data_IF_055832397242
#
_entry.id   IF_055832397242
#
_cell.length_a   1.000
_cell.length_b   1.000
_cell.length_c   1.000
_cell.angle_alpha   90.00
_cell.angle_beta   90.00
_cell.angle_gamma   90.00
#
_symmetry.space_group_name_H-M   'P 1'
#
loop_
_entity.id
_entity.type
_entity.pdbx_description
1 polymer ?
#
# COMPACT_ATOMS: atom_id res chain seq x y z
N UNK A 1 29.10 7.38 -18.39
CA UNK A 1 28.76 8.36 -18.15
C UNK A 1 28.17 7.96 -16.52
N UNK A 2 28.72 7.73 -15.20
CA UNK A 2 27.57 7.67 -13.86
C UNK A 2 26.24 8.53 -13.64
N UNK A 3 25.44 7.99 -13.62
CA UNK A 3 24.05 8.90 -13.47
C UNK A 3 23.87 10.13 -12.30
N UNK A 4 24.89 9.98 -11.39
CA UNK A 4 25.35 10.73 -10.58
C UNK A 4 26.02 12.14 -11.52
N UNK A 5 27.26 11.34 -11.96
CA UNK A 5 28.15 12.87 -12.85
C UNK A 5 26.70 13.36 -14.14
N UNK A 6 26.29 12.89 -14.43
CA UNK A 6 24.95 13.75 -15.40
C UNK A 6 24.28 14.83 -14.66
N UNK A 7 23.77 13.91 -13.54
CA UNK A 7 22.58 14.92 -12.56
C UNK A 7 23.56 16.07 -11.99
N UNK A 8 24.63 16.20 -11.78
CA UNK A 8 26.10 16.95 -11.21
C UNK A 8 25.89 17.68 -12.61
N UNK A 9 26.23 17.23 -13.60
CA UNK A 9 26.32 18.15 -14.88
C UNK A 9 24.49 19.32 -15.50
N UNK A 10 23.67 18.75 -14.92
CA UNK A 10 22.47 19.33 -15.09
C UNK A 10 21.89 19.96 -14.62
N UNK A 11 22.32 20.20 -13.18
CA UNK A 11 22.14 21.30 -11.91
C UNK A 11 23.72 22.13 -11.62
N UNK A 12 24.84 22.04 -12.60
CA UNK A 12 26.09 22.58 -12.17
C UNK A 12 25.85 24.45 -12.82
N UNK A 13 26.20 24.84 -12.14
CA UNK A 13 26.31 26.32 -12.61
C UNK A 13 24.46 26.93 -13.34
N UNK A 14 23.74 25.89 -12.72
CA UNK A 14 22.32 26.75 -12.62
C UNK A 14 21.63 27.71 -12.07
N UNK A 15 22.09 29.31 -12.01
CA UNK A 15 20.99 30.13 -11.21
C UNK A 15 19.36 29.34 -11.31
N UNK A 16 18.97 29.61 -9.76
CA UNK A 16 17.98 29.51 -9.65
C UNK A 16 17.34 31.08 -8.81
N UNK A 17 16.16 31.01 -9.61
CA UNK A 17 15.12 32.12 -8.39
C UNK A 17 14.36 31.69 -8.01
N UNK A 18 13.55 31.68 -6.45
CA UNK A 18 12.34 31.11 -5.83
C UNK A 18 11.66 32.14 -5.65
N UNK A 19 9.99 32.05 -6.46
CA UNK A 19 9.25 32.55 -6.73
C UNK A 19 7.84 32.40 -6.15
N UNK A 20 7.17 33.34 -5.39
CA UNK A 20 5.99 32.05 -4.83
C UNK A 20 4.92 31.72 -6.13
N UNK A 21 3.80 31.01 -5.94
CA UNK A 21 3.53 30.18 -6.93
C UNK A 21 2.47 30.68 -7.67
N UNK A 22 1.89 32.15 -7.47
CA UNK A 22 1.13 33.39 -8.03
C UNK A 22 1.60 33.51 -8.92
N UNK A 23 2.88 34.17 -9.28
CA UNK A 23 3.54 34.81 -9.90
C UNK A 23 3.96 33.48 -11.35
N UNK A 24 4.04 32.32 -11.00
CA UNK A 24 3.99 31.10 -12.45
C UNK A 24 2.83 30.04 -12.57
N UNK A 25 1.70 30.20 -11.51
CA UNK A 25 0.60 29.48 -11.87
C UNK A 25 -0.84 30.00 -11.13
N UNK A 26 -1.51 29.68 -11.84
CA UNK A 26 -3.10 30.33 -11.46
C UNK A 26 -3.33 29.31 -10.62
N UNK A 27 -4.84 29.32 -9.47
CA UNK A 27 -5.39 28.75 -8.99
C UNK A 27 -6.66 28.83 -8.96
N UNK A 28 -7.53 27.46 -9.48
CA UNK A 28 -9.04 27.11 -9.20
C UNK A 28 -9.76 26.53 -8.26
N UNK A 29 -10.73 27.20 -7.45
CA UNK A 29 -11.30 26.62 -6.50
C UNK A 29 -12.35 26.00 -7.05
N UNK A 30 -13.19 24.69 -6.85
CA UNK A 30 -13.68 24.44 -7.27
C UNK A 30 -15.55 24.60 -6.90
N UNK A 31 -16.75 24.22 -7.53
CA UNK A 31 -18.15 24.37 -7.33
C UNK A 31 -18.52 23.97 -6.29
N UNK A 32 -19.18 24.37 -5.77
CA UNK A 32 -20.47 24.32 -4.33
C UNK A 32 -21.68 23.51 -4.53
N UNK A 33 -21.07 21.91 -4.70
CA UNK A 33 -22.34 20.79 -5.18
C UNK A 33 -22.88 20.77 -3.76
N UNK A 34 -24.18 21.09 -3.93
CA UNK A 34 -25.14 20.59 -2.82
C UNK A 34 -25.40 19.32 -2.27
N UNK A 35 -24.89 18.65 -1.09
CA UNK A 35 -24.50 17.47 -1.05
C UNK A 35 -26.59 16.75 -1.16
N UNK A 36 -27.59 17.38 -0.83
CA UNK A 36 -28.76 16.40 -0.85
C UNK A 36 -29.15 16.70 -2.26
N UNK A 37 -28.45 17.55 -3.51
CA UNK A 37 -28.73 16.89 -4.59
C UNK A 37 -27.65 15.96 -5.12
N UNK A 38 -26.66 15.26 -4.60
CA UNK A 38 -26.21 14.02 -4.81
C UNK A 38 -26.93 13.18 -5.57
N UNK A 39 -26.24 12.26 -6.84
CA UNK A 39 -27.25 10.87 -7.08
C UNK A 39 -26.12 9.87 -7.25
N UNK A 40 -26.32 8.92 -7.53
CA UNK A 40 -25.61 7.52 -8.09
C UNK A 40 -25.36 7.26 -9.07
N UNK A 41 -25.55 8.49 -10.29
CA UNK A 41 -25.34 8.03 -11.67
C UNK A 41 -25.29 9.68 -12.39
N UNK A 42 -24.75 10.14 -13.34
CA UNK A 42 -24.90 11.79 -13.96
C UNK A 42 -22.92 11.90 -14.36
N UNK A 43 -22.99 13.25 -14.02
CA UNK A 43 -21.96 13.59 -14.28
C UNK A 43 -20.97 13.62 -12.77
N UNK A 44 -19.80 13.04 -12.78
CA UNK A 44 -18.79 12.76 -11.43
C UNK A 44 -18.51 13.96 -10.90
N UNK A 45 -18.18 13.74 -9.59
CA UNK A 45 -17.41 15.31 -8.79
C UNK A 45 -16.40 14.37 -7.91
N UNK A 46 -15.42 15.16 -8.08
CA UNK A 46 -14.02 14.84 -7.64
C UNK A 46 -14.29 15.66 -6.25
N UNK A 47 -13.89 15.11 -5.16
CA UNK A 47 -14.30 15.49 -3.97
C UNK A 47 -12.83 15.20 -2.75
N UNK A 48 -12.66 15.30 -2.18
CA UNK A 48 -11.25 15.47 -1.12
C UNK A 48 -10.78 14.17 -1.05
N UNK A 49 -11.43 13.36 -0.87
CA UNK A 49 -11.41 11.88 -0.74
C UNK A 49 -11.13 10.81 -1.98
N UNK A 50 -10.97 11.74 -3.07
CA UNK A 50 -10.75 11.28 -4.52
C UNK A 50 -9.37 11.38 -4.40
N UNK A 51 -8.32 12.06 -3.80
CA UNK A 51 -6.98 12.49 -4.02
C UNK A 51 -6.42 11.85 -2.89
N UNK A 52 -5.41 10.52 -3.54
CA UNK A 52 -5.05 9.71 -2.74
C UNK A 52 -3.54 10.22 -2.37
N UNK A 53 -2.86 11.06 -2.43
CA UNK A 53 -1.84 11.74 -2.48
C UNK A 53 -0.86 11.46 -3.55
N UNK A 54 -1.14 11.24 -4.71
CA UNK A 54 -0.49 10.81 -5.76
C UNK A 54 -1.52 11.07 -7.18
N UNK A 55 -2.54 10.42 -6.95
CA UNK A 55 -3.42 10.38 -8.32
C UNK A 55 -4.59 10.42 -7.89
N UNK A 56 -6.02 10.90 -9.11
CA UNK A 56 -6.94 11.29 -8.61
C UNK A 56 -7.40 10.50 -8.82
N UNK A 57 -8.30 9.02 -8.01
CA UNK A 57 -9.03 8.28 -8.12
C UNK A 57 -10.47 8.34 -8.18
N UNK A 58 -11.21 7.82 -9.04
CA UNK A 58 -12.73 7.49 -9.21
C UNK A 58 -13.43 6.45 -8.61
N UNK A 59 -12.97 5.76 -7.48
CA UNK A 59 -14.19 5.17 -6.51
C UNK A 59 -14.71 6.16 -5.56
N UNK A 60 -15.84 5.63 -5.37
CA UNK A 60 -16.45 6.03 -4.77
C UNK A 60 -17.04 7.80 -4.98
N UNK A 61 -17.12 8.05 -6.45
CA UNK A 61 -17.17 9.78 -6.95
C UNK A 61 -18.82 9.59 -6.12
N UNK A 62 -19.39 10.55 -6.46
CA UNK A 62 -21.00 11.36 -6.22
C UNK A 62 -21.12 11.96 -7.29
N UNK A 63 -22.28 11.76 -8.19
CA UNK A 63 -22.78 12.42 -9.45
C UNK A 63 -23.61 13.62 -8.77
N UNK A 64 -23.42 14.39 -10.23
CA UNK A 64 -25.12 15.64 -10.38
C UNK A 64 -25.55 15.10 -11.55
N UNK A 65 -26.55 16.03 -11.63
CA UNK A 65 -27.12 16.17 -12.93
C UNK A 65 -26.79 17.50 -13.42
N UNK A 66 -26.58 17.84 -14.40
CA UNK A 66 -26.58 19.52 -14.87
C UNK A 66 -27.66 20.21 -15.00
N UNK A 67 -28.89 19.43 -15.09
CA UNK A 67 -30.32 20.43 -14.97
C UNK A 67 -31.01 20.84 -13.06
N UNK A 68 -29.82 20.24 -12.15
CA UNK A 68 -30.10 20.54 -10.88
C UNK A 68 -29.17 22.32 -11.01
N UNK A 69 -28.72 22.45 -11.71
CA UNK A 69 -27.68 23.98 -11.36
C UNK A 69 -27.89 24.84 -12.65
N UNK A 70 -28.11 25.97 -12.05
CA UNK A 70 -28.37 27.17 -13.30
C UNK A 70 -27.17 27.81 -13.39
N UNK A 71 -26.04 27.87 -13.13
CA UNK A 71 -24.76 28.11 -13.45
C UNK A 71 -24.30 27.12 -13.91
N UNK A 72 -23.33 28.40 -14.97
CA UNK A 72 -22.27 27.45 -15.94
C UNK A 72 -21.24 26.77 -15.03
N UNK A 73 -21.11 25.60 -15.29
CA UNK A 73 -20.15 24.53 -14.41
C UNK A 73 -18.90 24.27 -15.12
N UNK A 74 -19.28 24.38 -16.53
CA UNK A 74 -18.27 23.84 -17.72
C UNK A 74 -17.04 24.49 -17.02
N UNK A 75 -16.62 25.37 -16.19
CA UNK A 75 -15.13 26.38 -16.06
C UNK A 75 -14.63 25.18 -15.30
N UNK A 76 -15.39 24.44 -13.81
CA UNK A 76 -14.43 23.04 -12.95
C UNK A 76 -14.61 21.59 -13.77
N UNK A 77 -14.75 21.72 -15.08
CA UNK A 77 -14.49 20.15 -15.37
C UNK A 77 -12.81 20.33 -15.57
N UNK A 78 -12.50 19.25 -14.99
CA UNK A 78 -11.14 18.08 -14.74
C UNK A 78 -10.69 17.21 -16.30
N UNK A 79 -9.49 18.14 -16.92
CA UNK A 79 -8.96 16.93 -17.63
C UNK A 79 -8.06 16.72 -17.47
N UNK A 80 -7.52 15.41 -18.34
CA UNK A 80 -6.24 14.76 -18.35
C UNK A 80 -4.67 16.03 -18.05
N UNK A 81 -4.20 15.29 -17.30
CA UNK A 81 -2.87 16.09 -16.82
C UNK A 81 -3.55 17.14 -15.37
N UNK A 82 -4.51 17.55 -15.20
CA UNK A 82 -4.91 18.79 -14.38
C UNK A 82 -4.52 17.98 -12.74
N UNK A 83 -3.61 18.85 -11.64
CA UNK A 83 -3.06 18.66 -11.21
C UNK A 83 -4.00 19.47 -9.37
N UNK A 84 -4.85 18.20 -8.80
CA UNK A 84 -5.67 18.44 -8.02
C UNK A 84 -4.56 18.82 -6.56
N UNK A 85 -5.77 19.37 -5.43
CA UNK A 85 -5.11 19.33 -4.44
C UNK A 85 -6.25 19.37 -2.99
N UNK A 86 -6.77 18.56 -2.22
CA UNK A 86 -7.01 18.65 -1.01
C UNK A 86 -6.94 19.60 0.04
N UNK A 87 -7.88 20.53 -0.01
CA UNK A 87 -7.96 21.36 0.72
C UNK A 87 -8.61 21.58 2.54
N UNK A 88 -9.24 20.52 2.46
CA UNK A 88 -9.94 20.30 3.93
C UNK A 88 -9.96 18.93 4.56
N UNK A 89 -9.80 19.07 5.99
CA UNK A 89 -10.32 17.56 6.86
C UNK A 89 -8.80 17.07 6.95
N UNK A 90 -8.80 15.35 6.67
CA UNK A 90 -7.93 14.47 6.81
C UNK A 90 -6.96 14.86 6.03
N UNK A 91 -7.46 14.62 4.38
CA UNK A 91 -7.08 14.79 3.55
C UNK A 91 -6.20 15.65 2.90
N UNK A 92 -6.37 17.17 3.54
CA UNK A 92 -5.62 18.50 3.39
C UNK A 92 -4.34 18.44 3.11
N UNK A 93 -3.91 19.01 1.85
CA UNK A 93 -2.78 18.90 1.44
C UNK A 93 -2.04 17.81 0.40
N UNK A 94 -3.00 16.53 0.40
CA UNK A 94 -2.95 15.59 -0.49
C UNK A 94 -2.92 16.28 -2.21
N UNK A 95 -2.33 15.74 -2.86
CA UNK A 95 -1.89 16.46 -4.33
C UNK A 95 -2.25 15.03 -5.38
N UNK A 96 -2.86 15.16 -6.69
CA UNK A 96 -3.09 14.24 -7.03
C UNK A 96 -3.27 14.56 -8.10
N UNK A 97 -2.57 14.14 -9.64
CA UNK A 97 -2.81 14.04 -11.32
C UNK A 97 -4.06 13.17 -11.38
N UNK A 98 -4.92 14.05 -12.69
CA UNK A 98 -6.14 13.08 -13.60
C UNK A 98 -5.47 12.72 -14.47
N UNK A 99 -5.82 11.15 -14.26
CA UNK A 99 -5.35 10.63 -15.78
C UNK A 99 -6.28 9.65 -16.52
N UNK A 100 -7.50 10.11 -16.02
CA UNK A 100 -8.64 9.17 -16.62
C UNK A 100 -9.10 10.23 -17.71
N UNK A 101 -9.81 9.80 -19.10
CA UNK A 101 -10.70 10.93 -19.81
C UNK A 101 -12.10 10.87 -19.79
N UNK A 102 -12.54 10.17 -18.36
CA UNK A 102 -14.02 10.56 -17.93
C UNK A 102 -14.26 11.99 -17.94
N UNK A 103 -15.26 12.71 -18.03
CA UNK A 103 -15.19 14.26 -18.09
C UNK A 103 -16.01 14.01 -16.17
N UNK A 104 -15.44 15.04 -15.60
CA UNK A 104 -15.55 15.30 -14.11
C UNK A 104 -15.28 16.54 -13.88
N UNK A 105 -15.73 16.93 -12.44
CA UNK A 105 -16.36 17.72 -12.18
C UNK A 105 -15.28 18.48 -10.55
N UNK A 106 -15.07 19.36 -10.43
CA UNK A 106 -14.76 19.56 -8.55
C UNK A 106 -15.29 20.29 -7.25
N UNK A 107 -15.04 19.75 -6.69
CA UNK A 107 -16.37 20.27 -5.54
C UNK A 107 -15.30 21.52 -5.00
N UNK A 108 -15.97 22.16 -4.24
CA UNK A 108 -15.41 23.38 -3.23
C UNK A 108 -14.26 23.13 -2.63
N UNK A 109 -14.07 22.12 -1.93
CA UNK A 109 -12.91 21.62 -1.18
C UNK A 109 -11.47 20.95 -2.20
N UNK A 110 -11.79 21.35 -3.60
CA UNK A 110 -10.66 20.35 -4.55
C UNK A 110 -9.94 22.01 -5.00
N UNK A 111 -8.90 21.95 -5.14
CA UNK A 111 -8.30 22.79 -5.75
C UNK A 111 -7.57 22.29 -7.31
N UNK A 112 -7.05 23.34 -7.99
CA UNK A 112 -7.09 23.01 -9.07
C UNK A 112 -5.72 24.19 -9.64
N UNK A 113 -4.37 23.09 -10.20
CA UNK A 113 -3.34 24.24 -10.17
C UNK A 113 -3.15 24.36 -11.76
N UNK A 114 -3.30 25.38 -12.35
CA UNK A 114 -3.20 26.15 -13.42
C UNK A 114 -1.79 26.95 -13.77
N UNK A 115 -0.46 26.15 -14.18
CA UNK A 115 0.43 26.40 -14.59
C UNK A 115 0.74 27.63 -15.87
N UNK A 116 1.59 28.55 -15.55
CA UNK A 116 1.93 29.43 -16.99
C UNK A 116 2.95 28.29 -17.86
N UNK A 117 1.94 27.58 -18.89
CA UNK A 117 2.63 26.95 -19.66
C UNK A 117 3.92 27.62 -20.02
N UNK A 118 4.48 28.48 -20.08
CA UNK A 118 5.53 29.20 -20.58
C UNK A 118 7.19 29.46 -19.77
N UNK A 119 6.74 29.50 -18.61
CA UNK A 119 7.65 29.42 -17.02
C UNK A 119 7.56 28.38 -16.41
N UNK A 120 6.50 27.12 -16.12
CA UNK A 120 6.64 26.15 -15.45
C UNK A 120 5.82 25.04 -16.11
N UNK A 121 6.48 24.19 -16.17
CA UNK A 121 6.06 22.91 -16.54
C UNK A 121 4.93 21.94 -15.90
N UNK A 122 3.70 21.27 -15.77
CA UNK A 122 2.96 20.82 -15.29
C UNK A 122 3.53 19.88 -14.44
N UNK A 123 4.14 18.92 -14.94
CA UNK A 123 4.57 18.09 -14.33
C UNK A 123 5.76 18.49 -13.29
N UNK A 124 6.79 19.35 -13.34
CA UNK A 124 7.82 19.71 -12.64
C UNK A 124 6.82 20.18 -11.20
N UNK A 125 5.84 21.16 -11.43
CA UNK A 125 4.69 21.37 -10.51
C UNK A 125 4.66 20.52 -9.44
N UNK A 126 4.09 19.44 -10.33
CA UNK A 126 2.96 18.19 -9.80
C UNK A 126 4.52 17.64 -8.77
N UNK A 127 5.50 17.15 -8.64
CA UNK A 127 6.88 16.70 -8.12
C UNK A 127 7.20 17.79 -7.22
N UNK A 128 7.03 18.93 -7.20
CA UNK A 128 7.14 19.91 -6.70
C UNK A 128 6.23 19.87 -5.39
N UNK A 129 5.24 19.86 -5.63
CA UNK A 129 4.31 19.49 -4.69
C UNK A 129 4.12 18.53 -3.72
N UNK A 130 4.84 17.16 -4.82
CA UNK A 130 4.69 16.10 -3.58
C UNK A 130 5.45 16.05 -2.48
N UNK A 131 7.12 17.10 -3.03
CA UNK A 131 8.01 17.34 -1.85
C UNK A 131 7.27 17.59 -1.02
N UNK A 132 6.93 18.95 -1.00
CA UNK A 132 6.03 19.91 -0.07
C UNK A 132 5.00 20.01 0.30
N UNK A 133 4.55 18.23 0.47
CA UNK A 133 3.58 17.93 1.31
C UNK A 133 3.31 18.00 2.61
N UNK A 134 3.94 17.89 3.38
CA UNK A 134 4.59 18.20 4.78
C UNK A 134 4.49 20.21 4.94
N UNK A 135 5.03 20.92 4.63
CA UNK A 135 4.77 22.65 4.11
C UNK A 135 3.82 22.81 4.02
N UNK A 136 2.88 22.19 3.16
CA UNK A 136 1.48 22.57 2.35
C UNK A 136 0.54 21.90 3.67
N UNK A 137 1.18 21.31 3.80
CA UNK A 137 0.22 20.54 5.65
C UNK A 137 -0.12 21.89 6.53
N UNK A 138 1.19 22.28 7.09
CA UNK A 138 1.38 22.81 8.08
C UNK A 138 0.81 24.52 7.60
N UNK A 139 1.22 24.84 6.61
CA UNK A 139 0.37 26.01 5.94
C UNK A 139 -1.23 26.55 6.06
N UNK A 140 -1.80 24.90 6.57
CA UNK A 140 -3.21 24.72 6.27
C UNK A 140 -3.51 25.43 7.52
N UNK A 141 -2.95 24.97 8.68
CA UNK A 141 -3.53 25.47 10.37
C UNK A 141 -4.49 24.61 10.75
N UNK A 142 -5.11 24.98 11.57
CA UNK A 142 -5.91 24.29 12.27
C UNK A 142 -5.81 22.92 13.15
N UNK A 143 -6.47 22.47 14.37
CA UNK A 143 -6.16 21.10 14.57
C UNK A 143 -6.20 19.47 14.27
N UNK A 144 -7.94 19.41 14.68
CA UNK A 144 -8.05 17.92 13.92
C UNK A 144 -8.55 18.11 12.38
N UNK A 145 -9.15 19.43 12.20
CA UNK A 145 -9.87 19.81 11.05
C UNK A 145 -8.80 20.64 9.80
N UNK A 146 -7.85 20.70 9.04
CA UNK A 146 -7.53 21.56 8.85
C UNK A 146 -7.72 22.09 7.54
N UNK A 147 -7.60 23.56 7.42
CA UNK A 147 -8.49 23.91 6.23
C UNK A 147 -6.97 25.24 5.79
N UNK A 148 -7.20 24.44 4.16
CA UNK A 148 -5.70 25.26 3.46
C UNK A 148 -6.49 26.43 2.55
N UNK A 149 -6.24 27.65 2.91
CA UNK A 149 -6.47 28.77 2.01
C UNK A 149 -5.81 28.77 0.65
N UNK A 150 -5.80 29.43 -0.20
CA UNK A 150 -5.60 29.42 -1.19
C UNK A 150 -4.74 30.36 -1.58
N UNK A 151 -5.12 31.45 -1.24
CA UNK A 151 -4.03 32.80 -1.09
C UNK A 151 -3.31 32.45 0.04
N UNK A 152 -3.05 31.71 1.00
CA UNK A 152 -1.54 31.69 1.76
C UNK A 152 -0.89 30.35 1.15
N UNK A 153 -1.27 29.80 0.04
CA UNK A 153 -0.54 28.12 -0.42
C UNK A 153 0.01 29.28 -1.21
N UNK A 154 -0.79 29.87 -2.40
CA UNK A 154 0.07 30.70 -3.40
C UNK A 154 0.61 31.46 -3.14
N UNK A 155 0.38 32.30 -1.98
CA UNK A 155 1.58 33.47 -1.83
C UNK A 155 2.58 33.11 -1.26
N UNK A 156 2.66 31.70 -0.21
CA UNK A 156 3.97 31.69 0.59
C UNK A 156 4.66 30.21 0.24
N UNK A 157 4.34 29.61 -0.69
CA UNK A 157 4.81 28.17 -1.42
C UNK A 157 5.58 29.08 -2.56
N UNK A 158 7.07 28.65 -2.07
CA UNK A 158 7.76 29.15 -3.05
C UNK A 158 8.30 27.89 -4.01
N UNK A 159 8.52 28.05 -5.37
CA UNK A 159 9.02 27.12 -6.21
C UNK A 159 10.48 27.66 -7.02
N UNK A 160 11.17 26.60 -7.16
CA UNK A 160 12.49 26.75 -7.64
C UNK A 160 12.33 27.11 -9.42
N UNK A 161 12.43 28.36 -10.21
CA UNK A 161 12.47 28.57 -11.43
C UNK A 161 13.90 28.35 -11.99
N UNK A 162 14.72 27.02 -12.53
CA UNK A 162 16.18 27.66 -13.08
C UNK A 162 16.22 28.51 -14.31
N UNK A 163 17.43 28.77 -14.48
CA UNK A 163 17.38 29.94 -15.86
C UNK A 163 16.47 30.65 -15.77
N UNK A 164 15.97 31.34 -14.64
CA UNK A 164 15.22 32.91 -14.77
C UNK A 164 14.92 33.57 -15.54
N UNK A 165 16.02 34.05 -16.52
CA UNK A 165 16.44 34.48 -17.70
C UNK A 165 16.15 34.42 -18.74
N UNK A 166 15.73 32.86 -19.05
CA UNK A 166 16.53 32.02 -20.38
C UNK A 166 15.15 30.93 -20.39
N UNK A 167 13.73 31.41 -20.13
CA UNK A 167 12.60 30.61 -20.26
C UNK A 167 12.73 29.24 -20.97
N UNK A 168 13.43 29.28 -22.45
CA UNK A 168 13.74 27.64 -23.17
C UNK A 168 14.47 26.80 -22.19
N UNK A 169 15.87 27.35 -22.21
CA UNK A 169 16.42 26.50 -20.90
C UNK A 169 15.67 25.77 -19.69
N UNK A 170 15.36 27.01 -19.37
CA UNK A 170 14.57 26.46 -18.36
C UNK A 170 13.20 25.60 -18.56
N UNK A 171 12.56 25.55 -19.33
CA UNK A 171 11.60 24.66 -19.38
C UNK A 171 12.32 23.30 -19.71
N UNK A 172 13.72 23.16 -20.52
CA UNK A 172 14.15 22.17 -20.66
C UNK A 172 14.86 21.67 -19.60
N UNK A 173 15.34 22.21 -18.88
CA UNK A 173 15.87 21.57 -16.98
C UNK A 173 14.77 20.82 -16.77
N UNK A 174 13.45 21.63 -16.59
CA UNK A 174 12.33 21.42 -15.62
C UNK A 174 12.03 20.15 -16.51
N UNK A 175 11.94 20.04 -17.61
CA UNK A 175 11.53 18.69 -18.48
C UNK A 175 12.20 17.28 -18.52
N UNK A 176 13.57 17.88 -18.53
CA UNK A 176 14.65 16.45 -17.77
C UNK A 176 14.58 15.84 -16.43
N UNK A 177 14.16 16.94 -15.55
CA UNK A 177 13.74 16.60 -14.24
C UNK A 177 12.71 15.45 -14.08
N UNK A 178 11.86 15.94 -14.51
CA UNK A 178 10.72 15.55 -14.90
C UNK A 178 10.30 14.19 -15.59
N UNK A 179 11.71 13.50 -16.48
CA UNK A 179 12.08 12.73 -17.70
C UNK A 179 12.28 11.63 -16.49
N UNK A 180 13.51 11.79 -15.65
CA UNK A 180 14.10 11.15 -14.95
C UNK A 180 12.94 10.21 -13.70
N UNK A 181 11.91 12.04 -13.23
CA UNK A 181 10.79 11.28 -11.94
C UNK A 181 9.99 10.31 -12.97
N UNK A 182 9.69 10.82 -13.61
CA UNK A 182 8.42 9.88 -14.22
C UNK A 182 8.89 8.16 -14.68
N UNK A 183 10.40 7.71 -15.05
CA UNK A 183 10.74 6.64 -15.29
C UNK A 183 10.57 5.91 -13.64
N UNK A 184 11.10 6.55 -12.83
CA UNK A 184 11.01 6.03 -11.53
C UNK A 184 8.85 5.45 -11.35
N UNK A 185 8.60 6.92 -11.61
CA UNK A 185 7.19 6.96 -11.51
C UNK A 185 6.28 5.29 -12.29
N UNK A 186 6.81 5.55 -13.64
CA UNK A 186 6.42 4.55 -13.85
C UNK A 186 7.08 2.79 -13.90
N UNK A 187 8.34 2.68 -13.23
CA UNK A 187 8.98 1.54 -13.02
C UNK A 187 8.00 1.01 -12.05
N UNK A 188 7.56 1.99 -10.46
CA UNK A 188 6.84 1.67 -9.56
C UNK A 188 5.49 1.10 -10.06
N UNK A 189 4.62 2.14 -10.65
CA UNK A 189 3.18 1.73 -11.53
C UNK A 189 3.45 -0.11 -11.57
N UNK A 190 4.44 -0.48 -12.58
CA UNK A 190 4.34 -1.33 -13.12
C UNK A 190 4.88 -2.79 -12.48
N UNK A 191 5.75 -2.64 -11.55
CA UNK A 191 6.29 -3.27 -10.61
C UNK A 191 4.38 -3.71 -9.42
N UNK A 192 3.88 -2.72 -9.43
CA UNK A 192 3.10 -2.97 -8.83
C UNK A 192 1.56 -3.87 -9.42
N UNK A 193 1.24 -3.13 -10.17
CA UNK A 193 0.73 -4.14 -11.55
C UNK A 193 1.28 -5.33 -11.77
N UNK A 194 2.49 -5.68 -11.84
CA UNK A 194 3.02 -6.87 -11.68
C UNK A 194 2.60 -7.98 -10.35
N UNK A 195 3.08 -6.99 -9.36
CA UNK A 195 2.71 -7.75 -8.05
C UNK A 195 1.44 -7.87 -7.63
N UNK A 196 0.28 -7.13 -8.18
CA UNK A 196 -1.75 -7.66 -8.28
C UNK A 196 -1.78 -8.64 -9.16
N UNK A 197 -1.37 -8.66 -10.21
CA UNK A 197 -0.99 -9.77 -10.98
C UNK A 197 -0.48 -11.37 -10.92
N UNK A 198 0.37 -10.95 -10.27
CA UNK A 198 1.45 -12.19 -9.62
C UNK A 198 0.48 -12.74 -8.23
N UNK A 199 -0.54 -11.85 -7.80
CA UNK A 199 -1.30 -12.53 -6.33
C UNK A 199 -2.42 -12.93 -7.19
N UNK A 200 -2.96 -12.53 -7.88
CA UNK A 200 -4.36 -13.36 -8.26
C UNK A 200 -3.49 -14.97 -9.19
N UNK A 201 -3.17 -14.55 -9.58
CA UNK A 201 -1.72 -16.05 -10.52
C UNK A 201 -1.63 -17.23 -9.20
N UNK A 202 -0.87 -16.75 -8.14
CA UNK A 202 -1.28 -17.21 -7.16
C UNK A 202 -2.11 -17.85 -6.99
N UNK A 203 -3.37 -17.18 -6.47
CA UNK A 203 -4.08 -17.95 -5.62
C UNK A 203 -4.79 -18.56 -6.81
N UNK A 204 -4.72 -18.61 -7.77
CA UNK A 204 -5.57 -19.33 -9.28
C UNK A 204 -4.39 -20.81 -8.70
N UNK A 205 -3.81 -20.77 -9.10
CA UNK A 205 -2.62 -21.66 -8.77
C UNK A 205 -2.60 -22.80 -7.64
N UNK A 206 -2.58 -22.32 -6.48
CA UNK A 206 -2.45 -22.49 -4.98
C UNK A 206 -3.76 -23.23 -5.37
N UNK A 207 -4.96 -23.00 -5.48
CA UNK A 207 -6.54 -23.42 -5.26
C UNK A 207 -6.53 -25.06 -6.40
N UNK A 208 -6.01 -24.59 -7.31
CA UNK A 208 -5.52 -25.16 -8.44
C UNK A 208 -4.34 -26.70 -7.77
N UNK A 209 -3.71 -26.34 -7.22
CA UNK A 209 -2.92 -27.89 -7.19
C UNK A 209 -3.01 -28.14 -5.24
N UNK A 210 -4.01 -27.42 -4.47
CA UNK A 210 -4.48 -28.09 -3.58
C UNK A 210 -5.74 -28.37 -3.77
N UNK A 211 -6.23 -28.47 -4.93
CA UNK A 211 -8.10 -29.20 -5.44
C UNK A 211 -7.54 -30.45 -5.90
N UNK A 212 -8.20 -31.88 -5.36
CA UNK A 212 -8.09 -33.09 -5.37
C UNK A 212 -9.09 -33.60 -6.16
N UNK A 213 -9.31 -34.52 -6.81
CA UNK A 213 -10.41 -35.59 -7.79
C UNK A 213 -11.11 -36.31 -6.37
N UNK A 214 -12.06 -36.35 -6.09
CA UNK A 214 -12.62 -37.65 -5.76
C UNK A 214 -12.10 -38.87 -5.75
N UNK A 215 -11.29 -40.04 -5.13
CA UNK A 215 -10.63 -41.31 -5.60
C UNK A 215 -9.43 -41.04 -6.23
N UNK A 216 -8.68 -39.63 -6.06
CA UNK A 216 -7.12 -39.59 -6.91
C UNK A 216 -6.43 -39.66 -5.79
N UNK A 217 -6.60 -39.31 -4.63
CA UNK A 217 -6.00 -39.18 -3.17
C UNK A 217 -6.37 -40.27 -1.85
N UNK A 218 -6.00 -40.91 -1.15
CA UNK A 218 -6.40 -40.70 0.00
C UNK A 218 -6.62 -39.72 0.97
N UNK A 219 -7.95 -39.54 1.93
CA UNK A 219 -7.76 -38.47 2.88
C UNK A 219 -7.73 -39.35 3.76
N UNK A 220 -6.97 -38.42 5.21
CA UNK A 220 -6.65 -38.93 6.39
C UNK A 220 -7.05 -37.83 7.45
N UNK A 221 -7.62 -38.44 8.57
CA UNK A 221 -7.92 -37.61 9.85
C UNK A 221 -7.10 -37.08 10.27
N UNK A 222 -6.75 -35.51 10.35
CA UNK A 222 -5.50 -35.02 10.77
C UNK A 222 -4.87 -35.34 12.34
N UNK A 223 -5.76 -35.87 13.06
CA UNK A 223 -5.30 -36.15 14.45
C UNK A 223 -4.48 -37.82 14.14
N UNK A 224 -4.32 -38.54 12.97
CA UNK A 224 -3.87 -39.71 12.82
C UNK A 224 -2.49 -39.40 12.48
N UNK A 225 -2.11 -38.33 11.80
CA UNK A 225 -0.78 -37.88 11.13
C UNK A 225 -0.45 -36.73 11.49
N UNK A 226 -0.65 -35.84 12.72
CA UNK A 226 -0.07 -34.91 13.27
C UNK A 226 -0.58 -34.89 14.76
N UNK A 227 0.72 -34.28 15.77
CA UNK A 227 1.02 -33.74 16.86
C UNK A 227 -0.14 -32.94 16.90
N UNK A 228 -1.49 -32.88 18.13
CA UNK A 228 -1.85 -31.65 18.16
C UNK A 228 -2.43 -30.77 19.46
N UNK A 229 -1.59 -30.00 20.22
CA UNK A 229 -1.48 -29.66 21.37
C UNK A 229 -2.06 -27.92 21.14
N UNK A 230 -1.83 -27.22 22.82
CA UNK A 230 -1.50 -25.94 23.21
C UNK A 230 -0.28 -25.56 23.78
N UNK A 231 0.52 -24.90 23.81
CA UNK A 231 1.48 -24.17 24.82
C UNK A 231 0.86 -24.12 25.94
N UNK A 232 2.10 -23.52 26.49
CA UNK A 232 1.69 -22.76 27.76
C UNK A 232 1.75 -20.73 27.80
N UNK A 233 1.48 -20.40 28.91
CA UNK A 233 2.15 -18.76 28.90
C UNK A 233 3.63 -18.69 29.43
N UNK A 234 4.33 -18.14 28.56
CA UNK A 234 5.30 -17.57 29.45
C UNK A 234 5.93 -17.27 30.92
N UNK A 235 6.59 -17.38 31.65
CA UNK A 235 6.91 -16.78 32.58
C UNK A 235 7.52 -15.50 32.91
N UNK A 236 7.61 -14.83 31.86
CA UNK A 236 8.36 -13.46 31.26
C UNK A 236 8.07 -13.41 30.06
N UNK A 237 7.21 -12.25 29.78
CA UNK A 237 6.70 -11.74 28.46
C UNK A 237 7.71 -10.56 28.29
N UNK A 238 8.74 -10.91 26.83
CA UNK A 238 9.60 -9.61 26.51
C UNK A 238 9.40 -8.85 25.39
N UNK A 239 9.31 -7.30 25.25
CA UNK A 239 8.91 -6.85 24.62
C UNK A 239 9.94 -6.30 23.29
N UNK A 240 11.22 -6.70 23.65
CA UNK A 240 12.16 -6.18 23.14
C UNK A 240 12.67 -8.00 22.16
N UNK A 241 13.17 -7.47 21.04
CA UNK A 241 13.90 -8.79 20.34
C UNK A 241 14.33 -10.06 20.63
N UNK A 242 14.06 -11.25 20.65
CA UNK A 242 14.80 -12.45 21.19
C UNK A 242 14.79 -13.19 19.98
N UNK A 243 15.57 -14.19 19.93
CA UNK A 243 15.51 -15.26 19.05
C UNK A 243 14.15 -16.02 19.22
N UNK A 244 13.79 -16.18 19.57
CA UNK A 244 11.95 -16.83 19.97
C UNK A 244 10.95 -15.86 20.31
N UNK A 245 9.56 -16.16 19.27
CA UNK A 245 8.59 -15.54 19.09
C UNK A 245 7.60 -16.18 20.23
N UNK A 246 6.71 -15.33 20.94
CA UNK A 246 5.59 -16.14 21.62
C UNK A 246 4.45 -15.63 21.11
N UNK A 247 3.67 -16.86 20.15
CA UNK A 247 2.72 -17.04 19.34
C UNK A 247 1.65 -17.72 20.48
N UNK A 248 0.54 -16.64 20.60
CA UNK A 248 -0.65 -16.81 21.95
C UNK A 248 -1.89 -17.19 20.81
N UNK A 249 -2.37 -16.33 20.60
CA UNK A 249 -3.45 -16.31 19.54
C UNK A 249 -3.29 -16.63 17.89
N UNK A 250 -2.18 -16.96 17.46
CA UNK A 250 -1.73 -17.63 16.03
C UNK A 250 -1.45 -16.78 15.53
N UNK A 251 -2.24 -15.65 15.37
CA UNK A 251 -2.18 -14.70 13.85
C UNK A 251 -1.54 -13.70 13.87
N UNK A 252 -0.63 -13.46 14.91
CA UNK A 252 0.70 -12.40 14.92
C UNK A 252 1.70 -12.71 16.18
N UNK A 253 2.37 -12.61 15.99
CA UNK A 253 3.80 -12.45 17.63
C UNK A 253 3.16 -11.60 18.35
N UNK A 254 3.04 -12.33 19.62
CA UNK A 254 2.27 -11.43 20.95
C UNK A 254 3.53 -11.18 22.02
N UNK A 255 4.46 -11.37 21.35
CA UNK A 255 5.76 -10.88 21.72
C UNK A 255 6.74 -12.04 21.70
N UNK A 256 7.80 -11.81 22.60
CA UNK A 256 9.11 -12.55 22.74
C UNK A 256 9.33 -13.14 24.13
N UNK A 257 10.06 -14.64 24.07
CA UNK A 257 10.34 -15.18 24.62
C UNK A 257 11.88 -15.90 25.21
N UNK A 258 12.25 -15.63 26.24
CA UNK A 258 14.37 -16.07 26.43
C UNK A 258 14.68 -17.64 25.58
N UNK A 259 13.41 -18.32 25.72
CA UNK A 259 13.61 -19.71 25.55
C UNK A 259 12.48 -20.38 24.36
N UNK A 260 12.53 -21.27 23.38
CA UNK A 260 11.61 -22.24 23.05
C UNK A 260 11.00 -23.27 23.69
N UNK A 261 9.60 -23.28 23.93
CA UNK A 261 8.68 -24.58 24.12
C UNK A 261 8.14 -25.35 22.92
N UNK A 262 8.65 -25.30 21.88
CA UNK A 262 7.82 -25.64 20.39
C UNK A 262 9.01 -25.54 19.29
N UNK A 263 9.60 -26.72 18.60
CA UNK A 263 10.36 -26.90 17.51
C UNK A 263 9.91 -25.75 16.42
N UNK A 264 10.84 -25.46 15.40
CA UNK A 264 10.28 -24.91 14.38
C UNK A 264 9.85 -26.28 13.41
N UNK A 265 9.46 -25.44 11.99
CA UNK A 265 8.87 -26.15 11.01
C UNK A 265 7.50 -26.83 11.52
N UNK A 266 6.51 -25.79 11.90
CA UNK A 266 5.50 -25.92 13.03
C UNK A 266 4.25 -25.32 12.25
N UNK A 267 3.02 -25.90 12.19
CA UNK A 267 1.59 -25.21 11.71
C UNK A 267 1.02 -24.54 12.41
N UNK A 268 0.70 -23.58 12.48
CA UNK A 268 -0.40 -22.75 13.94
C UNK A 268 -1.11 -22.30 13.55
N UNK A 269 -2.25 -22.34 14.44
CA UNK A 269 -3.96 -22.21 14.12
C UNK A 269 -4.60 -21.95 15.40
N UNK A 270 -5.18 -20.98 15.43
CA UNK A 270 -5.74 -20.00 16.86
C UNK A 270 -6.84 -20.77 17.34
N UNK A 271 -6.62 -21.70 18.64
CA UNK A 271 -7.35 -22.45 19.23
C UNK A 271 -8.96 -21.51 20.22
N UNK A 272 -8.61 -20.47 20.22
CA UNK A 272 -9.89 -19.24 21.13
C UNK A 272 -9.05 -18.22 20.69
N UNK A 273 -10.34 -16.96 20.10
CA UNK A 273 -10.00 -15.69 20.10
C UNK A 273 -11.27 -14.82 19.45
N UNK A 274 -11.41 -13.50 19.35
CA UNK A 274 -12.45 -12.92 18.62
C UNK A 274 -11.76 -12.19 17.45
N UNK A 275 -12.33 -13.14 15.96
CA UNK A 275 -11.54 -12.53 14.71
C UNK A 275 -10.76 -13.61 14.47
N UNK A 276 -9.84 -14.43 15.27
CA UNK A 276 -8.36 -15.24 14.74
C UNK A 276 -8.67 -16.53 14.23
N UNK A 277 -9.90 -16.81 14.87
CA UNK A 277 -10.00 -18.60 14.26
C UNK A 277 -10.07 -18.15 12.41
N UNK A 278 -9.73 -19.46 12.09
CA UNK A 278 -9.33 -19.62 10.50
C UNK A 278 -7.69 -19.10 10.27
N UNK A 279 -7.46 -18.34 11.28
CA UNK A 279 -6.02 -17.86 10.77
C UNK A 279 -4.77 -19.24 10.61
N UNK A 280 -3.42 -18.93 9.85
CA UNK A 280 -3.31 -20.71 9.79
C UNK A 280 -1.93 -19.66 9.50
N UNK A 281 -0.72 -19.64 10.75
CA UNK A 281 0.35 -19.90 10.85
C UNK A 281 1.29 -20.91 9.65
N UNK A 282 2.72 -20.33 10.07
CA UNK A 282 4.22 -21.34 9.94
C UNK A 282 5.22 -20.73 10.37
N UNK A 283 5.73 -21.45 11.72
CA UNK A 283 6.73 -21.18 12.39
C UNK A 283 7.78 -21.83 11.93
N UNK A 284 8.67 -20.96 11.40
CA UNK A 284 10.28 -21.62 10.44
C UNK A 284 11.35 -22.31 11.64
N UNK A 285 11.42 -21.54 12.77
CA UNK A 285 12.42 -21.31 14.11
C UNK A 285 11.52 -22.05 15.39
N UNK A 286 12.10 -22.08 16.08
CA UNK A 286 11.70 -22.53 17.65
C UNK A 286 11.39 -21.37 18.14
N UNK A 287 9.98 -21.78 18.71
CA UNK A 287 9.55 -20.31 19.29
C UNK A 287 8.33 -20.98 21.00
N UNK A 288 7.80 -20.39 20.95
CA UNK A 288 7.42 -19.82 22.77
C UNK A 288 5.40 -20.30 22.03
N UNK A 289 5.29 -21.86 22.00
CA UNK A 289 3.43 -22.04 21.59
C UNK A 289 2.92 -21.27 23.26
N UNK A 290 2.03 -20.62 22.77
CA UNK A 290 1.24 -20.21 24.02
C UNK A 290 0.46 -21.05 24.01
N UNK A 291 -1.06 -20.42 25.31
CA UNK A 291 -2.57 -21.71 25.18
C UNK A 291 -3.32 -21.76 24.51
N UNK A 292 -3.29 -20.29 23.79
CA UNK A 292 -4.51 -19.78 22.83
C UNK A 292 -4.20 -20.36 21.17
N UNK A 293 -3.29 -21.04 20.93
CA UNK A 293 -2.61 -21.47 19.54
C UNK A 293 -2.60 -22.63 20.01
N UNK A 294 -3.10 -24.23 18.94
CA UNK A 294 -2.99 -25.39 18.30
C UNK A 294 -0.99 -25.04 17.62
N UNK A 295 -0.28 -25.91 18.07
CA UNK A 295 0.60 -26.60 17.20
C UNK A 295 -0.04 -27.49 16.23
N UNK A 296 0.28 -27.88 15.07
CA UNK A 296 0.02 -28.76 14.01
C UNK A 296 1.25 -29.59 13.08
N UNK A 297 1.70 -30.43 13.92
CA UNK A 297 3.28 -30.68 13.22
C UNK A 297 2.94 -32.24 13.05
N UNK A 298 3.37 -32.42 11.35
CA UNK A 298 3.44 -34.08 11.52
C UNK A 298 4.05 -35.13 12.01
N UNK A 299 3.55 -36.07 12.66
CA UNK A 299 4.52 -37.09 13.38
C UNK A 299 5.64 -38.01 12.59
N UNK A 300 5.58 -38.08 10.98
CA UNK A 300 5.76 -38.56 10.42
C UNK A 300 6.44 -37.82 8.86
N UNK A 301 7.63 -37.04 8.52
CA UNK A 301 7.99 -36.44 7.94
C UNK A 301 8.03 -36.87 6.33
N UNK A 302 8.12 -38.48 6.15
CA UNK A 302 8.00 -39.20 5.54
C UNK A 302 6.81 -39.26 4.48
N UNK A 303 5.69 -39.35 5.27
CA UNK A 303 4.13 -39.35 5.40
C UNK A 303 3.33 -38.15 4.85
N UNK A 304 3.43 -36.74 5.86
CA UNK A 304 3.04 -35.74 5.44
C UNK A 304 4.07 -34.51 5.93
N UNK A 305 4.28 -33.64 4.99
CA UNK A 305 5.23 -32.34 4.87
C UNK A 305 4.50 -31.35 5.83
N UNK A 306 5.09 -30.82 6.67
CA UNK A 306 4.30 -29.16 7.35
C UNK A 306 4.06 -28.43 6.86
N UNK A 307 4.47 -28.15 5.84
CA UNK A 307 5.17 -27.14 4.58
C UNK A 307 3.77 -27.29 3.60
N UNK A 308 3.56 -28.59 3.34
CA UNK A 308 2.01 -28.91 2.34
C UNK A 308 0.65 -28.36 3.04
N UNK A 309 1.01 -28.57 4.76
CA UNK A 309 -0.19 -28.75 5.79
C UNK A 309 -0.65 -27.38 5.76
N UNK A 310 0.67 -26.59 6.00
CA UNK A 310 0.56 -24.94 5.96
C UNK A 310 -0.31 -24.64 4.43
N UNK A 311 0.00 -24.86 3.69
CA UNK A 311 -0.49 -24.46 2.48
C UNK A 311 -1.73 -24.77 2.17
N UNK A 312 -2.70 -26.30 2.27
CA UNK A 312 -3.74 -26.45 2.15
C UNK A 312 -4.44 -26.00 3.28
N UNK A 313 -4.07 -25.87 4.57
CA UNK A 313 -4.91 -25.49 5.42
C UNK A 313 -5.11 -24.02 5.45
N UNK A 314 -4.21 -22.86 5.04
CA UNK A 314 -4.39 -21.52 4.44
C UNK A 314 -5.14 -21.60 2.77
N UNK A 315 -4.98 -22.50 2.36
CA UNK A 315 -5.96 -22.39 0.96
C UNK A 315 -7.38 -23.04 1.68
N UNK A 316 -7.57 -23.74 2.59
CA UNK A 316 -8.80 -24.28 3.35
C UNK A 316 -9.26 -23.21 4.46
N UNK A 317 -9.43 -22.50 4.75
CA UNK A 317 -9.08 -21.74 6.07
C UNK A 317 -10.55 -22.04 6.55
N UNK A 318 -11.79 -21.94 5.50
CA UNK A 318 -12.84 -22.09 6.07
C UNK A 318 -13.16 -23.51 6.27
N UNK A 319 -12.58 -24.51 6.25
CA UNK A 319 -12.65 -25.79 7.23
C UNK A 319 -12.56 -25.60 8.67
N UNK A 320 -11.62 -24.73 9.27
CA UNK A 320 -10.69 -23.99 10.62
C UNK A 320 -12.12 -23.61 10.98
N UNK A 321 -12.59 -22.66 10.20
CA UNK A 321 -14.04 -21.44 10.63
C UNK A 321 -15.31 -22.58 10.68
N UNK A 322 -15.47 -23.42 10.10
CA UNK A 322 -16.85 -24.08 10.19
C UNK A 322 -16.71 -25.08 11.48
N UNK A 323 -15.58 -25.51 12.09
CA UNK A 323 -15.06 -26.12 13.68
C UNK A 323 -15.62 -24.77 14.60
N UNK A 324 -15.54 -23.63 14.16
CA UNK A 324 -15.98 -22.28 15.41
C UNK A 324 -17.11 -22.89 16.06
N UNK A 325 -17.24 -23.10 17.51
CA UNK A 325 -18.50 -22.86 18.37
C UNK A 325 -18.02 -21.19 18.76
N UNK A 326 -20.17 -21.01 18.48
CA UNK A 326 -20.54 -19.21 18.64
C UNK A 326 -21.04 -19.62 20.42
N UNK A 327 -20.81 -19.64 21.36
CA UNK A 327 -21.56 -19.48 22.56
C UNK A 327 -20.51 -18.63 23.49
N UNK A 328 -20.31 -17.86 23.40
CA UNK A 328 -18.61 -17.43 24.33
C UNK A 328 -17.76 -16.95 23.54
N UNK A 329 -16.07 -16.66 23.86
CA UNK A 329 -15.38 -16.36 23.11
C UNK A 329 -15.34 -17.36 22.33
N UNK A 330 -15.07 -17.30 21.00
CA UNK A 330 -14.92 -17.83 19.64
C UNK A 330 -13.77 -18.98 19.91
N UNK A 331 -14.39 -20.45 20.11
CA UNK A 331 -13.15 -21.39 19.93
C UNK A 331 -13.46 -22.63 19.12
N UNK A 332 -12.31 -23.19 18.84
CA UNK A 332 -11.80 -24.63 18.20
C UNK A 332 -11.94 -25.61 19.18
N UNK A 333 -12.60 -26.67 18.70
CA UNK A 333 -12.53 -27.96 19.71
C UNK A 333 -11.06 -29.11 19.54
N UNK A 334 -10.39 -28.91 20.48
CA UNK A 334 -9.52 -30.03 19.69
C UNK A 334 -10.23 -31.68 19.46
N UNK A 335 -11.18 -31.91 19.86
CA UNK A 335 -11.83 -33.19 19.39
C UNK A 335 -12.79 -32.92 17.95
N UNK A 336 -12.71 -31.90 17.71
CA UNK A 336 -13.23 -31.60 16.24
C UNK A 336 -12.34 -31.28 15.12
N UNK A 337 -11.28 -30.91 15.69
CA UNK A 337 -9.87 -30.04 15.07
C UNK A 337 -9.27 -31.77 14.79
N UNK A 338 -9.28 -33.10 15.34
CA UNK A 338 -8.36 -34.02 15.26
C UNK A 338 -9.38 -34.40 14.16
N UNK A 339 -10.65 -34.48 13.99
CA UNK A 339 -11.32 -34.96 12.93
C UNK A 339 -11.39 -34.54 11.16
N UNK A 340 -10.81 -33.41 11.42
CA UNK A 340 -10.92 -32.77 10.35
C UNK A 340 -9.98 -33.78 9.00
N UNK A 341 -10.65 -33.76 8.14
CA UNK A 341 -9.74 -35.00 6.83
C UNK A 341 -9.05 -33.64 5.98
N UNK A 342 -7.78 -34.30 5.71
CA UNK A 342 -6.72 -33.82 4.82
C UNK A 342 -6.78 -34.42 3.73
N UNK A 343 -6.35 -34.16 2.59
CA UNK A 343 -5.70 -34.71 1.06
C UNK A 343 -4.50 -35.27 1.27
N UNK A 344 -4.09 -36.72 1.55
CA UNK A 344 -2.32 -37.21 1.49
C UNK A 344 -1.92 -37.48 0.43
N UNK A 345 -1.92 -36.61 -0.46
CA UNK A 345 -1.21 -37.41 -2.24
C UNK A 345 0.51 -37.71 -2.01
N UNK A 346 1.52 -38.50 -2.41
CA UNK A 346 2.30 -38.94 -2.09
C UNK A 346 3.43 -37.90 -1.92
N UNK A 347 3.92 -38.06 -1.57
CA UNK A 347 5.62 -37.09 -0.84
C UNK A 347 6.16 -36.53 -1.85
N UNK A 348 6.28 -36.98 -2.98
CA UNK A 348 6.99 -36.62 -4.43
C UNK A 348 5.83 -35.25 -4.49
N UNK A 349 4.39 -35.59 -4.62
CA UNK A 349 3.40 -34.62 -4.86
C UNK A 349 3.49 -33.34 -4.06
N UNK A 350 3.55 -33.74 -3.00
CA UNK A 350 3.67 -32.61 -1.86
C UNK A 350 4.74 -31.94 -2.09
N UNK A 351 6.18 -32.53 -2.34
CA UNK A 351 7.24 -31.96 -2.47
C UNK A 351 7.31 -30.66 -3.34
N UNK A 352 6.66 -31.37 -4.88
CA UNK A 352 6.05 -30.47 -6.41
C UNK A 352 5.14 -29.33 -5.68
N UNK A 353 4.24 -29.74 -4.83
CA UNK A 353 3.12 -28.31 -4.23
C UNK A 353 4.20 -27.32 -3.90
N UNK A 354 4.41 -27.48 -2.54
CA UNK A 354 5.49 -26.71 -2.02
C UNK A 354 6.86 -26.41 -2.45
N UNK A 355 7.17 -26.71 -3.34
CA UNK A 355 8.41 -26.30 -4.44
C UNK A 355 7.45 -25.08 -5.16
N UNK A 356 6.41 -25.04 -5.67
CA UNK A 356 5.96 -24.28 -6.42
C UNK A 356 5.59 -22.65 -5.55
N UNK A 357 4.74 -23.23 -4.63
CA UNK A 357 4.32 -22.21 -3.69
C UNK A 357 4.72 -21.79 -2.83
N UNK A 358 6.37 -22.12 -2.57
CA UNK A 358 7.87 -21.58 -1.97
C UNK A 358 7.86 -20.23 -2.82
N UNK A 359 7.92 -20.86 -4.15
CA UNK A 359 8.62 -19.34 -5.37
C UNK A 359 7.41 -18.47 -5.21
N UNK A 360 6.09 -18.80 -5.84
CA UNK A 360 5.35 -17.92 -5.81
C UNK A 360 4.92 -17.09 -4.36
N UNK A 361 5.04 -17.66 -2.87
CA UNK A 361 5.49 -16.52 -1.53
C UNK A 361 6.53 -16.05 -2.12
N UNK A 362 7.83 -16.40 -2.06
CA UNK A 362 8.79 -15.93 -1.68
C UNK A 362 8.60 -14.71 -3.16
N UNK A 363 8.04 -14.66 -3.78
CA UNK A 363 7.81 -13.46 -4.92
C UNK A 363 7.03 -12.53 -4.56
N UNK A 364 5.92 -13.15 -4.00
CA UNK A 364 4.66 -11.90 -3.58
C UNK A 364 4.88 -11.31 -2.33
N UNK A 365 5.22 -11.72 -1.68
CA UNK A 365 4.93 -11.69 -0.39
C UNK A 365 6.63 -11.30 0.50
N UNK A 366 7.49 -11.49 -0.07
CA UNK A 366 8.84 -11.82 0.77
C UNK A 366 9.52 -10.14 0.92
N UNK A 367 9.02 -9.51 1.98
CA UNK A 367 9.71 -8.19 1.83
C UNK A 367 11.53 -8.01 1.90
N UNK A 368 12.27 -8.64 1.46
CA UNK A 368 13.94 -9.02 1.60
C UNK A 368 14.27 -9.64 0.22
N UNK A 369 13.73 -10.49 -0.94
CA UNK A 369 13.80 -10.96 -1.79
C UNK A 369 12.67 -10.90 -2.82
N UNK A 370 11.47 -10.56 -2.58
CA UNK A 370 10.53 -10.15 -3.78
C UNK A 370 10.16 -8.87 -4.10
N UNK A 371 8.96 -9.10 -4.86
CA UNK A 371 8.32 -7.35 -5.38
C UNK A 371 7.98 -6.91 -4.40
N UNK A 372 7.42 -7.03 -3.36
CA UNK A 372 7.52 -5.85 -2.14
C UNK A 372 8.72 -5.34 -1.90
N UNK A 373 9.43 -6.01 -1.89
CA UNK A 373 10.97 -5.32 -1.41
C UNK A 373 11.56 -4.95 -2.89
N UNK A 374 11.50 -4.84 -3.85
CA UNK A 374 12.04 -4.15 -5.16
C UNK A 374 11.07 -2.88 -5.42
N UNK A 375 9.68 -2.72 -4.81
CA UNK A 375 9.15 -1.77 -4.71
C UNK A 375 9.29 -0.69 -4.04
N UNK A 376 9.59 -1.08 -2.51
CA UNK A 376 10.31 -0.25 -1.95
C UNK A 376 11.82 0.25 -2.00
N UNK A 377 12.23 -0.57 -2.51
CA UNK A 377 13.37 0.51 -3.11
C UNK A 377 13.64 0.90 -4.23
N UNK A 378 12.55 0.56 -5.27
CA UNK A 378 11.85 2.11 -5.92
C UNK A 378 11.48 3.31 -5.80
N UNK A 379 10.55 3.02 -4.29
CA UNK A 379 10.35 4.61 -3.93
C UNK A 379 11.46 5.34 -2.83
N UNK A 380 12.32 4.50 -2.39
CA UNK A 380 13.35 5.18 -1.75
C UNK A 380 14.30 5.62 -2.55
N UNK A 381 14.47 5.38 -4.61
CA UNK A 381 14.98 5.58 -5.16
C UNK A 381 14.75 6.77 -5.77
N UNK A 382 13.28 6.87 -5.86
CA UNK A 382 12.28 7.77 -6.08
C UNK A 382 12.99 9.24 -5.34
N UNK A 383 12.37 9.02 -4.25
CA UNK A 383 12.61 9.84 -2.97
C UNK A 383 14.08 10.34 -3.04
N UNK A 384 14.65 9.93 -2.82
CA UNK A 384 16.42 10.37 -3.09
C UNK A 384 16.54 10.84 -4.42
N UNK A 385 16.25 10.57 -5.61
CA UNK A 385 16.26 11.58 -6.84
C UNK A 385 15.38 12.72 -6.67
N UNK A 386 14.66 12.52 -6.26
CA UNK A 386 13.51 14.16 -6.35
C UNK A 386 14.33 14.72 -5.79
N UNK A 387 14.42 14.19 -4.04
CA UNK A 387 14.86 15.49 -3.47
C UNK A 387 16.22 16.29 -3.77
N UNK A 388 16.98 15.06 -4.56
CA UNK A 388 18.19 15.45 -4.96
C UNK A 388 18.57 16.67 -6.07
N UNK A 389 17.30 16.42 -7.14
CA UNK A 389 16.96 17.16 -8.29
C UNK A 389 16.05 18.71 -7.98
N UNK A 390 15.84 18.40 -6.76
CA UNK A 390 14.74 19.46 -6.30
C UNK A 390 15.59 20.21 -5.25
N UNK A 391 17.29 20.19 -4.57
CA UNK A 391 18.12 20.34 -4.02
C UNK A 391 18.57 22.04 -4.59
N UNK A 392 17.46 23.09 -5.24
CA UNK A 392 18.42 24.14 -5.13
C UNK A 392 18.40 24.93 -3.82
N UNK A 393 19.73 25.92 -4.10
CA UNK A 393 19.91 26.50 -3.08
C UNK A 393 18.91 27.27 -2.87
N UNK A 394 18.24 27.57 -1.45
CA UNK A 394 17.32 28.57 -0.88
C UNK A 394 17.66 30.02 -0.37
N UNK A 395 16.77 31.09 -1.19
CA UNK A 395 17.27 32.13 -0.49
C UNK A 395 17.50 31.84 1.24
N UNK A 396 18.80 33.18 2.14
CA UNK A 396 18.80 32.97 3.28
C UNK A 396 17.82 33.41 3.60
N UNK A 397 16.89 32.80 5.12
CA UNK A 397 15.74 33.14 5.57
C UNK A 397 16.16 34.59 6.31
N UNK A 398 14.95 36.03 5.43
CA UNK A 398 15.30 37.47 6.13
C UNK A 398 15.22 37.61 7.70
N UNK A 399 16.20 37.56 8.47
CA UNK A 399 15.70 37.24 9.96
C UNK A 399 15.49 39.26 9.88
N UNK A 400 14.73 39.29 10.60
CA UNK A 400 14.04 40.65 11.13
C UNK A 400 14.69 40.40 12.37
#
# INVERSE_FOLDING_TARGET
MNQLSYLEKLLDGVEVEWKPLDDVCDFKNGFAFKSNLFKEAGLPIIRITNIDGFNVILDNVKYFSPNDYKEDISSFEVSIGDILIAMSGATTGKVGIYKSEKKCYLNQRVGKFIPKDNILNKKFLYHFLLLNTKSIYILAGGGAQPNLSSNALMSKLLIPIPCPNNPEKSLAIQSEIVRILDKFTALTAELTAELTTRKKQYNYYRDQLLSFDEGKVEWKMLGEITDINTGSKPTELINTLTDFDYINAGTSRSGYSKKSNCEGDTVTTPSRGQGGIGYVGYQRKPFWLGPLCYKLQSIDNRVLLNKYLFYFLQSKSCLLLDLKKEGGVPAVNKSDLIKLEIPLPSLVKQQKIVKYLDKFDALTNSISEGLPREIELRQKQYEYYRDLLFNFPKPKPVTN
#
